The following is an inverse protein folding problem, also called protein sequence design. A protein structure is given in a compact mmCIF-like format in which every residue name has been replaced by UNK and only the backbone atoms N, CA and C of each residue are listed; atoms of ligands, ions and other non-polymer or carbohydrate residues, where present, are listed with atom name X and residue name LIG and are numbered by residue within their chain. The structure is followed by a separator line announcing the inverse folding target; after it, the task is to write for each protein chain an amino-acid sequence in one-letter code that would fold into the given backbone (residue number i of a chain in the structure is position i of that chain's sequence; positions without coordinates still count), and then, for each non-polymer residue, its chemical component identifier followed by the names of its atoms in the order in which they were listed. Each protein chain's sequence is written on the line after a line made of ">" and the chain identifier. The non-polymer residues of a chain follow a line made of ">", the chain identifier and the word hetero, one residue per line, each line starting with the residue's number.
data_IF_294877759103
#
_entry.id   IF_294877759103
#
_cell.length_a   1.000
_cell.length_b   1.000
_cell.length_c   1.000
_cell.angle_alpha   90.00
_cell.angle_beta   90.00
_cell.angle_gamma   90.00
#
_symmetry.space_group_name_H-M   'P 1'
#
loop_
_entity.id
_entity.type
_entity.pdbx_description
1 polymer ?
#
# COMPACT_ATOMS: atom_id res chain seq x y z
N UNK A 1 24.75 27.74 23.62
CA UNK A 1 23.70 27.60 23.89
C UNK A 1 23.92 29.35 24.16
N UNK A 2 22.82 30.19 24.18
CA UNK A 2 22.91 31.88 24.14
C UNK A 2 22.13 32.29 25.93
N UNK A 3 22.56 32.85 26.38
CA UNK A 3 21.64 33.67 27.68
C UNK A 3 20.43 33.37 27.18
N UNK A 4 19.90 34.25 26.27
CA UNK A 4 18.28 33.61 26.25
C UNK A 4 17.86 32.73 26.46
N UNK A 5 18.13 31.80 26.04
CA UNK A 5 17.20 30.04 25.86
C UNK A 5 17.50 29.97 27.30
N UNK A 6 18.15 29.88 28.13
CA UNK A 6 18.26 29.74 29.04
C UNK A 6 17.57 30.41 30.22
N UNK A 7 17.01 31.11 30.16
CA UNK A 7 16.06 32.20 30.80
C UNK A 7 14.50 32.17 30.29
N UNK A 8 14.48 32.11 29.30
CA UNK A 8 13.13 31.24 28.87
C UNK A 8 12.57 29.58 29.32
N UNK A 9 13.90 29.14 29.47
CA UNK A 9 13.44 27.74 30.21
C UNK A 9 13.43 27.57 31.76
N UNK A 10 13.78 28.51 32.59
CA UNK A 10 13.14 28.70 33.98
C UNK A 10 12.20 29.54 33.95
N UNK A 11 11.45 30.34 32.86
CA UNK A 11 10.55 30.65 33.63
C UNK A 11 9.05 29.76 33.20
N UNK A 12 9.24 28.84 32.29
CA UNK A 12 7.99 27.63 32.01
C UNK A 12 8.44 27.06 32.82
N UNK A 13 9.02 26.21 33.10
CA UNK A 13 9.02 25.03 34.82
C UNK A 13 8.62 25.48 36.21
N UNK A 14 8.75 26.96 36.34
CA UNK A 14 7.84 27.58 37.20
C UNK A 14 6.58 27.65 37.49
N UNK A 15 5.97 28.57 36.08
CA UNK A 15 4.82 28.36 36.07
C UNK A 15 3.92 26.89 36.05
N UNK A 16 4.71 25.82 35.09
CA UNK A 16 4.11 24.27 34.71
C UNK A 16 4.24 23.86 36.41
N UNK A 17 5.07 24.37 37.18
CA UNK A 17 5.20 23.60 38.80
C UNK A 17 3.66 23.85 39.49
N UNK A 18 3.34 25.26 39.05
CA UNK A 18 1.84 25.64 39.82
C UNK A 18 0.60 25.14 39.52
N UNK A 19 1.14 24.40 38.31
CA UNK A 19 -0.53 23.43 37.57
C UNK A 19 -0.52 22.89 38.48
N UNK A 20 -1.90 21.76 38.79
CA UNK A 20 -1.92 21.16 39.87
C UNK A 20 -2.11 19.96 38.64
N UNK A 21 -2.84 19.89 37.53
CA UNK A 21 -3.33 18.64 37.07
C UNK A 21 -2.03 18.62 35.60
N UNK A 22 -2.25 17.14 35.17
CA UNK A 22 -1.94 16.92 33.65
C UNK A 22 -2.03 17.58 32.70
N UNK A 23 -3.68 17.73 32.54
CA UNK A 23 -4.23 18.15 31.94
C UNK A 23 -4.33 20.22 31.80
N UNK A 24 -3.79 20.82 32.85
CA UNK A 24 -3.16 22.25 32.81
C UNK A 24 -2.29 22.02 31.91
N UNK A 25 -0.99 21.70 32.22
CA UNK A 25 0.19 21.52 32.18
C UNK A 25 -0.03 21.25 30.86
N UNK A 26 -0.45 20.50 29.68
CA UNK A 26 -0.93 19.97 28.21
C UNK A 26 -0.95 21.33 27.62
N UNK A 27 -2.40 22.10 28.29
CA UNK A 27 -3.19 23.26 27.79
C UNK A 27 -1.68 24.20 27.92
N UNK A 28 -0.96 24.40 28.75
CA UNK A 28 -0.48 25.44 29.32
C UNK A 28 0.39 26.12 27.76
N UNK A 29 1.81 24.33 27.56
CA UNK A 29 2.29 23.95 26.42
C UNK A 29 1.85 23.86 25.54
N UNK A 30 0.07 23.79 24.80
CA UNK A 30 -0.07 23.99 23.48
C UNK A 30 -0.55 25.37 22.92
N UNK A 31 -0.56 26.71 24.54
CA UNK A 31 -0.68 27.69 24.18
C UNK A 31 1.07 28.34 23.88
N UNK A 32 2.55 27.80 24.83
CA UNK A 32 3.34 28.48 24.22
C UNK A 32 4.16 27.65 22.89
N UNK A 33 3.49 27.01 22.47
CA UNK A 33 4.24 25.96 21.00
C UNK A 33 3.17 26.82 19.58
N UNK A 34 4.11 26.44 18.98
CA UNK A 34 3.55 27.20 17.69
C UNK A 34 2.18 26.05 16.92
N UNK A 35 1.84 26.86 16.06
CA UNK A 35 0.09 26.85 15.74
C UNK A 35 0.39 25.30 14.85
N UNK A 36 -0.41 24.04 15.04
CA UNK A 36 0.20 22.69 14.31
C UNK A 36 1.16 21.87 14.86
N UNK A 37 1.17 21.96 16.06
CA UNK A 37 1.98 21.42 16.66
C UNK A 37 1.20 19.75 16.93
N UNK A 38 2.33 18.72 16.74
CA UNK A 38 1.76 17.46 17.55
C UNK A 38 1.77 17.04 18.44
N UNK A 39 1.13 15.80 19.13
CA UNK A 39 1.00 15.16 20.31
C UNK A 39 2.24 15.22 20.33
N UNK A 40 3.08 14.35 20.14
CA UNK A 40 4.64 14.26 20.46
C UNK A 40 5.87 15.51 20.54
N UNK A 41 5.55 17.15 20.24
CA UNK A 41 6.07 18.15 20.26
C UNK A 41 5.52 18.61 21.55
N UNK A 42 4.38 17.99 21.89
CA UNK A 42 3.64 18.77 23.49
C UNK A 42 4.42 17.81 24.37
N UNK A 43 4.63 16.62 24.00
CA UNK A 43 5.24 15.72 25.26
C UNK A 43 6.90 15.59 25.20
N UNK A 44 7.34 16.67 23.75
CA UNK A 44 9.15 16.71 24.17
C UNK A 44 9.32 17.79 24.96
N UNK A 45 8.37 18.83 24.80
CA UNK A 45 8.39 20.33 25.39
C UNK A 45 7.94 20.10 26.85
N UNK A 46 7.27 18.88 27.43
CA UNK A 46 6.72 19.18 28.56
C UNK A 46 8.18 18.32 29.09
N UNK A 47 9.23 17.69 28.42
CA UNK A 47 9.68 16.67 28.79
C UNK A 47 11.35 17.45 29.09
N UNK A 48 11.44 18.67 28.07
CA UNK A 48 12.53 20.00 28.39
C UNK A 48 12.32 20.43 28.89
N UNK A 49 10.75 20.65 30.04
CA UNK A 49 10.85 21.56 30.91
C UNK A 49 10.81 20.82 32.49
N UNK A 50 11.30 19.63 32.72
CA UNK A 50 11.32 18.75 33.42
C UNK A 50 10.22 18.26 34.00
N UNK A 51 8.70 18.37 33.15
CA UNK A 51 7.79 17.80 33.83
C UNK A 51 7.65 16.56 33.68
N UNK A 52 6.44 15.22 34.56
CA UNK A 52 6.36 14.38 33.60
C UNK A 52 5.53 13.99 32.46
N UNK A 53 6.26 13.37 31.99
CA UNK A 53 5.32 12.85 30.34
C UNK A 53 4.19 12.62 30.38
N UNK A 54 3.12 12.68 29.94
CA UNK A 54 2.14 12.13 29.86
C UNK A 54 2.15 10.70 28.54
N UNK A 55 0.87 10.01 28.58
CA UNK A 55 1.02 8.92 28.00
C UNK A 55 0.34 9.59 26.67
N UNK A 56 0.58 8.89 25.89
CA UNK A 56 -0.05 9.51 24.22
C UNK A 56 -1.48 9.10 24.28
N UNK A 57 -2.34 7.78 24.73
CA UNK A 57 -3.62 7.92 24.97
C UNK A 57 -4.25 8.66 25.08
N UNK A 58 -3.66 9.92 26.81
CA UNK A 58 -4.10 10.52 27.17
C UNK A 58 -3.90 12.13 26.84
N UNK A 59 -2.76 12.15 26.05
CA UNK A 59 -2.97 13.63 25.41
C UNK A 59 -3.59 13.80 24.30
N UNK A 60 -3.52 13.05 23.68
CA UNK A 60 -4.11 13.46 22.48
C UNK A 60 -6.00 13.56 22.65
N UNK A 61 -6.96 13.62 23.19
CA UNK A 61 -8.14 13.95 23.28
C UNK A 61 -7.82 15.13 23.68
N UNK A 62 -6.84 15.52 24.53
CA UNK A 62 -6.64 17.22 24.81
C UNK A 62 -6.25 18.21 23.87
N UNK A 63 -5.27 17.45 23.05
CA UNK A 63 -4.66 18.39 22.15
C UNK A 63 -5.95 18.57 20.49
N UNK A 64 -6.34 17.38 20.54
CA UNK A 64 -7.69 17.60 19.81
C UNK A 64 -8.83 18.51 20.15
N UNK A 65 -9.16 18.66 21.48
CA UNK A 65 -10.04 19.24 21.84
C UNK A 65 -9.41 20.88 21.87
N UNK A 66 -8.22 20.53 22.08
CA UNK A 66 -7.56 22.40 22.10
C UNK A 66 -7.58 22.84 20.35
N UNK A 67 -7.35 21.61 19.98
CA UNK A 67 -7.19 22.21 18.16
C UNK A 67 -8.45 22.67 17.88
N UNK A 68 -9.68 22.01 17.85
CA UNK A 68 -11.02 21.94 17.49
C UNK A 68 -12.07 23.35 17.69
N UNK A 69 -11.01 23.87 19.40
CA UNK A 69 -11.57 25.14 19.70
C UNK A 69 -10.82 26.25 19.29
N UNK A 70 -9.42 26.20 18.73
CA UNK A 70 -8.44 27.52 17.91
C UNK A 70 -8.51 27.05 16.59
N UNK A 71 -9.04 26.34 15.73
CA UNK A 71 -9.66 26.17 14.32
C UNK A 71 -8.03 25.55 13.88
N UNK A 72 -7.45 24.93 14.36
CA UNK A 72 -6.36 24.29 13.81
C UNK A 72 -6.73 23.38 13.40
N UNK A 73 -6.82 22.54 12.33
CA UNK A 73 -7.36 21.56 11.68
C UNK A 73 -6.18 20.35 11.64
N UNK A 74 -5.97 19.23 11.24
CA UNK A 74 -5.20 18.24 11.62
C UNK A 74 -4.17 18.11 10.54
N UNK A 75 -3.09 18.63 10.77
CA UNK A 75 -2.16 18.60 9.75
C UNK A 75 -1.35 17.41 9.29
N UNK A 76 -1.50 16.34 10.14
CA UNK A 76 -0.81 15.35 10.14
C UNK A 76 0.34 14.81 9.99
N UNK A 77 1.08 16.55 10.41
CA UNK A 77 2.49 16.44 10.29
C UNK A 77 2.87 16.85 8.97
N UNK A 78 1.94 17.61 7.82
CA UNK A 78 2.55 17.85 6.88
C UNK A 78 2.66 19.88 7.48
N UNK A 79 3.75 20.73 6.83
CA UNK A 79 4.11 21.89 6.45
C UNK A 79 2.81 22.56 5.63
N UNK A 80 2.35 23.49 6.57
CA UNK A 80 1.52 24.70 6.09
C UNK A 80 2.22 25.01 4.71
N UNK A 81 1.41 25.00 3.77
CA UNK A 81 2.11 25.80 2.55
C UNK A 81 1.99 27.41 2.64
N UNK A 82 3.27 27.56 3.15
CA UNK A 82 4.07 29.52 2.89
C UNK A 82 3.04 30.15 1.68
N UNK A 83 2.56 31.24 1.73
CA UNK A 83 2.16 31.81 0.25
C UNK A 83 3.64 31.74 -0.51
N UNK A 84 4.71 31.78 -0.06
CA UNK A 84 5.43 32.13 -0.89
C UNK A 84 6.01 30.17 -1.70
N UNK A 85 5.39 29.42 -0.45
CA UNK A 85 5.79 27.90 -1.64
C UNK A 85 4.59 27.74 -2.65
N UNK A 86 2.92 28.92 -2.53
CA UNK A 86 2.07 28.88 -3.68
C UNK A 86 2.92 29.26 -4.45
N UNK A 87 3.23 30.61 -4.37
CA UNK A 87 3.84 31.42 -5.64
C UNK A 87 4.92 30.85 -6.03
N UNK A 88 6.01 29.93 -5.69
CA UNK A 88 6.71 28.69 -6.62
C UNK A 88 6.12 27.92 -7.41
N UNK A 89 5.33 27.24 -6.74
CA UNK A 89 4.02 26.04 -7.75
C UNK A 89 3.44 27.14 -8.40
N UNK A 90 3.00 27.93 -8.69
CA UNK A 90 2.09 28.58 -9.66
C UNK A 90 2.88 28.84 -10.74
N UNK A 91 4.53 29.27 -10.24
CA UNK A 91 5.63 29.81 -11.63
C UNK A 91 6.21 28.75 -12.39
N UNK A 92 6.15 27.67 -11.88
CA UNK A 92 6.27 25.95 -12.08
C UNK A 92 5.75 25.49 -12.74
N UNK A 93 4.11 25.88 -12.67
CA UNK A 93 3.36 25.26 -13.81
C UNK A 93 2.74 26.41 -14.61
N UNK A 94 2.93 27.62 -14.55
CA UNK A 94 2.99 28.01 -15.59
C UNK A 94 4.34 28.16 -16.87
N UNK A 95 5.38 27.27 -16.69
CA UNK A 95 6.55 27.11 -17.16
C UNK A 95 6.15 25.86 -18.12
N UNK A 96 4.93 25.10 -18.20
CA UNK A 96 4.72 23.85 -19.03
C UNK A 96 3.40 23.96 -19.47
N UNK A 97 2.34 24.57 -20.18
CA UNK A 97 1.33 24.96 -20.87
C UNK A 97 1.74 24.30 -22.08
N UNK A 98 2.60 24.98 -23.07
CA UNK A 98 2.50 24.85 -24.71
C UNK A 98 3.27 23.55 -25.29
N UNK A 99 3.96 22.61 -24.76
CA UNK A 99 3.76 20.87 -25.61
C UNK A 99 3.09 19.91 -24.88
N UNK A 100 1.68 20.37 -24.12
CA UNK A 100 1.37 19.32 -23.29
C UNK A 100 0.24 18.98 -24.98
N UNK A 101 0.66 18.29 -25.46
CA UNK A 101 -0.29 17.03 -26.63
C UNK A 101 -1.01 16.06 -25.61
N UNK A 102 -2.04 15.83 -26.01
CA UNK A 102 -3.37 14.95 -25.23
C UNK A 102 -2.51 13.54 -24.89
N UNK A 103 -2.15 13.56 -23.64
CA UNK A 103 -1.91 11.88 -22.89
C UNK A 103 -3.01 11.09 -23.38
N UNK A 104 -2.81 10.12 -23.26
CA UNK A 104 -3.92 9.05 -23.21
C UNK A 104 -3.96 8.49 -22.16
N UNK A 105 -5.23 8.88 -21.39
CA UNK A 105 -5.74 8.43 -20.08
C UNK A 105 -5.17 6.92 -19.57
N UNK A 106 -4.46 6.84 -18.91
CA UNK A 106 -3.91 5.26 -18.14
C UNK A 106 -5.56 4.86 -17.30
N UNK A 107 -5.77 5.71 -17.12
CA UNK A 107 -7.14 4.86 -15.62
C UNK A 107 -8.08 4.00 -16.28
N UNK A 108 -8.37 3.87 -17.17
CA UNK A 108 -9.70 2.64 -17.62
C UNK A 108 -9.49 1.60 -18.02
N UNK A 109 -8.24 1.20 -17.83
CA UNK A 109 -8.03 -0.45 -18.63
C UNK A 109 -7.65 -1.30 -17.05
N UNK A 110 -7.57 -1.09 -16.17
CA UNK A 110 -6.60 -1.75 -14.98
C UNK A 110 -8.01 -1.54 -14.12
N UNK A 111 -9.45 -1.40 -14.25
CA UNK A 111 -10.66 -2.09 -13.69
C UNK A 111 -11.53 -2.02 -14.49
N UNK A 112 -10.94 -2.36 -15.55
CA UNK A 112 -12.10 -3.07 -16.87
C UNK A 112 -11.80 -4.60 -16.56
N UNK A 113 -10.84 -5.01 -15.87
CA UNK A 113 -10.22 -6.22 -15.65
C UNK A 113 -11.53 -7.18 -14.26
N UNK A 114 -12.02 -6.33 -13.24
CA UNK A 114 -13.28 -6.54 -12.36
C UNK A 114 -14.56 -6.13 -12.82
N UNK A 115 -14.74 -5.35 -13.70
CA UNK A 115 -16.15 -5.52 -14.44
C UNK A 115 -16.52 -6.71 -15.04
N UNK A 116 -16.17 -7.70 -15.77
CA UNK A 116 -15.84 -8.45 -16.47
C UNK A 116 -16.55 -9.56 -15.30
N UNK A 117 -15.50 -9.69 -13.88
CA UNK A 117 -16.19 -10.60 -13.12
C UNK A 117 -17.32 -10.12 -12.04
N UNK A 118 -17.35 -9.03 -11.76
CA UNK A 118 -19.23 -8.36 -11.58
C UNK A 118 -20.20 -8.46 -12.28
N UNK A 119 -19.94 -8.64 -13.60
CA UNK A 119 -21.03 -9.05 -14.82
C UNK A 119 -21.30 -10.57 -14.73
N UNK A 120 -20.04 -11.67 -14.53
CA UNK A 120 -20.78 -12.89 -14.22
C UNK A 120 -20.90 -13.32 -13.24
N UNK A 121 -20.76 -12.39 -11.83
CA UNK A 121 -21.50 -12.73 -10.68
C UNK A 121 -22.77 -12.14 -11.01
N UNK A 122 -23.00 -11.19 -11.50
CA UNK A 122 -24.61 -11.06 -11.74
C UNK A 122 -25.33 -11.51 -12.61
N UNK A 123 -24.62 -12.27 -13.61
CA UNK A 123 -25.45 -13.27 -13.95
C UNK A 123 -25.58 -14.93 -13.58
N UNK A 124 -24.81 -15.00 -12.71
CA UNK A 124 -24.89 -16.32 -12.11
C UNK A 124 -25.99 -16.28 -11.35
N UNK A 125 -26.71 -15.20 -11.06
CA UNK A 125 -27.91 -15.03 -9.99
C UNK A 125 -29.24 -15.17 -11.12
N UNK A 126 -29.22 -15.37 -12.01
CA UNK A 126 -29.98 -15.77 -12.83
C UNK A 126 -30.41 -17.00 -12.86
N UNK A 127 -29.14 -18.00 -12.99
CA UNK A 127 -29.66 -20.04 -12.48
C UNK A 127 -29.59 -19.93 -10.63
N UNK A 128 -29.45 -18.94 -9.99
CA UNK A 128 -29.76 -19.00 -8.43
C UNK A 128 -32.16 -18.83 -8.05
N UNK A 129 -32.48 -17.74 -9.32
CA UNK A 129 -33.35 -17.27 -9.60
C UNK A 129 -34.36 -18.50 -10.20
N UNK A 130 -34.09 -19.27 -11.25
CA UNK A 130 -34.54 -20.54 -11.74
C UNK A 130 -34.61 -21.15 -10.58
N UNK A 131 -33.64 -21.42 -10.12
CA UNK A 131 -33.43 -22.51 -8.67
C UNK A 131 -34.20 -22.42 -7.90
N UNK A 132 -34.50 -21.76 -7.07
CA UNK A 132 -35.00 -21.02 -6.17
C UNK A 132 -36.84 -20.89 -6.25
N UNK A 133 -37.16 -20.47 -7.63
CA UNK A 133 -38.55 -20.43 -8.28
C UNK A 133 -39.15 -21.99 -8.39
N UNK A 134 -38.48 -22.82 -8.86
CA UNK A 134 -38.56 -23.86 -9.01
C UNK A 134 -38.56 -24.36 -7.52
N UNK A 135 -37.73 -24.80 -6.66
CA UNK A 135 -37.80 -25.75 -5.64
C UNK A 135 -38.95 -24.95 -4.16
N UNK A 136 -39.45 -23.79 -4.71
CA UNK A 136 -40.63 -23.49 -3.91
C UNK A 136 -41.86 -23.80 -4.20
N UNK A 137 -41.69 -23.89 -5.34
CA UNK A 137 -43.18 -24.71 -6.20
C UNK A 137 -43.27 -25.80 -5.82
N UNK A 138 -42.09 -26.47 -6.43
CA UNK A 138 -41.66 -28.44 -6.20
C UNK A 138 -41.65 -28.80 -5.18
N UNK A 139 -41.22 -28.25 -4.08
CA UNK A 139 -41.02 -28.71 -2.77
C UNK A 139 -41.01 -28.52 -1.78
N UNK A 140 -41.52 -27.07 -1.28
CA UNK A 140 -42.34 -26.60 -0.66
C UNK A 140 -44.00 -26.34 -0.76
N UNK A 141 -43.97 -26.93 -2.06
CA UNK A 141 -46.15 -26.91 -2.42
C UNK A 141 -45.87 -24.82 -2.38
N UNK A 142 -45.20 -23.72 -2.72
CA UNK A 142 -46.00 -22.57 -2.32
C UNK A 142 -45.83 -22.20 -3.94
N UNK A 143 -47.56 -22.67 -4.16
CA UNK A 143 -48.54 -22.26 -5.61
C UNK A 143 -48.52 -20.52 -5.80
N UNK A 144 -48.39 -20.30 -4.73
CA UNK A 144 -49.12 -18.72 -5.31
C UNK A 144 -47.74 -17.67 -5.64
N UNK A 145 -47.90 -16.99 -6.44
CA UNK A 145 -46.98 -16.14 -7.40
C UNK A 145 -46.58 -15.13 -6.71
N UNK A 146 -47.31 -14.63 -5.96
CA UNK A 146 -47.24 -13.76 -5.34
C UNK A 146 -46.15 -14.54 -4.11
N UNK A 147 -46.33 -14.95 -3.47
CA UNK A 147 -45.47 -15.13 -2.27
C UNK A 147 -44.34 -16.24 -2.56
N UNK A 148 -44.02 -16.49 -3.96
CA UNK A 148 -42.70 -16.88 -4.71
C UNK A 148 -42.46 -15.48 -4.88
N UNK A 149 -42.71 -14.76 -5.70
CA UNK A 149 -41.84 -13.68 -5.70
C UNK A 149 -41.44 -12.76 -4.67
N UNK A 150 -41.93 -12.89 -3.48
CA UNK A 150 -41.38 -12.12 -2.18
C UNK A 150 -39.98 -13.19 -1.53
N UNK A 151 -40.49 -14.73 -1.38
CA UNK A 151 -39.82 -15.36 -1.05
C UNK A 151 -38.25 -15.30 -1.99
N UNK A 152 -38.18 -15.47 -3.65
CA UNK A 152 -37.00 -15.25 -3.94
C UNK A 152 -35.99 -13.79 -3.70
N UNK A 153 -37.22 -13.15 -4.47
CA UNK A 153 -36.70 -11.86 -3.54
C UNK A 153 -36.11 -11.04 -2.68
N UNK A 154 -36.34 -11.83 -1.43
CA UNK A 154 -36.05 -11.96 -0.12
C UNK A 154 -34.43 -12.30 -0.05
N UNK A 155 -34.13 -13.62 -0.81
CA UNK A 155 -32.96 -14.30 -0.70
C UNK A 155 -32.15 -13.92 -2.01
N UNK A 156 -32.28 -12.95 -2.97
CA UNK A 156 -31.50 -12.65 -3.77
C UNK A 156 -31.09 -10.94 -3.31
N UNK A 157 -31.70 -10.46 -2.70
CA UNK A 157 -31.88 -9.05 -2.25
C UNK A 157 -30.44 -9.44 -0.67
N UNK A 158 -30.70 -10.68 -0.39
CA UNK A 158 -29.65 -11.16 1.22
C UNK A 158 -28.47 -11.41 0.30
N UNK A 159 -28.40 -12.05 -0.68
CA UNK A 159 -26.87 -12.22 -1.67
C UNK A 159 -26.61 -11.17 -2.26
N UNK A 160 -26.69 -10.39 -2.57
CA UNK A 160 -26.48 -9.11 -3.54
C UNK A 160 -26.29 -8.28 -2.26
N UNK A 161 -27.09 -8.10 -0.94
CA UNK A 161 -26.29 -7.46 0.40
C UNK A 161 -25.27 -7.95 0.87
N UNK A 162 -24.96 -9.15 0.99
CA UNK A 162 -23.70 -10.06 1.03
C UNK A 162 -22.65 -9.34 0.44
N UNK A 163 -22.79 -9.56 -0.72
CA UNK A 163 -21.98 -8.94 -2.26
C UNK A 163 -21.26 -7.72 -1.73
N UNK A 164 -22.45 -6.41 -1.42
CA UNK A 164 -22.00 -5.28 -1.44
C UNK A 164 -21.53 -5.15 0.27
N UNK A 165 -21.77 -5.70 1.23
CA UNK A 165 -21.21 -5.93 2.20
C UNK A 165 -19.72 -6.34 2.03
N UNK A 166 -19.11 -7.14 1.56
CA UNK A 166 -17.85 -7.69 1.31
C UNK A 166 -17.13 -6.52 0.74
N UNK A 167 -17.91 -5.99 -0.38
CA UNK A 167 -17.03 -4.78 -1.05
C UNK A 167 -16.87 -3.93 -0.12
N UNK A 168 -17.30 -3.39 0.56
CA UNK A 168 -17.59 -2.42 1.59
C UNK A 168 -16.41 -2.57 2.38
N UNK A 169 -16.63 -3.95 3.17
CA UNK A 169 -15.53 -4.24 3.92
C UNK A 169 -14.03 -3.89 3.35
N UNK A 170 -13.88 -4.74 2.07
CA UNK A 170 -13.08 -4.87 0.97
C UNK A 170 -12.37 -3.09 1.10
N UNK A 171 -13.04 -2.10 1.14
CA UNK A 171 -12.75 -0.79 0.58
C UNK A 171 -12.08 0.04 1.97
N UNK A 172 -12.81 -0.45 3.62
CA UNK A 172 -12.41 0.14 4.37
C UNK A 172 -11.23 -0.23 5.07
N UNK A 173 -11.38 -1.92 5.29
CA UNK A 173 -10.58 -2.79 5.72
C UNK A 173 -9.55 -3.51 5.07
N UNK A 174 -9.96 -3.67 3.77
CA UNK A 174 -8.41 -4.55 2.90
C UNK A 174 -9.26 -6.18 3.37
N UNK A 175 -10.03 -6.39 3.72
CA UNK A 175 -11.07 -7.85 4.03
C UNK A 175 -12.44 -7.71 3.66
N UNK A 176 -12.92 -8.73 2.99
CA UNK A 176 -14.47 -9.00 3.19
C UNK A 176 -15.28 -8.80 4.32
N UNK A 177 -15.27 -9.24 5.43
CA UNK A 177 -15.36 -9.36 6.60
C UNK A 177 -16.53 -10.70 6.93
N UNK A 178 -17.31 -10.65 7.88
CA UNK A 178 -18.76 -11.98 7.73
C UNK A 178 -18.93 -12.18 7.02
N UNK A 179 -19.57 -11.32 6.98
CA UNK A 179 -20.20 -11.01 5.20
C UNK A 179 -20.18 -12.59 4.29
N UNK A 180 -19.00 -12.96 4.02
CA UNK A 180 -18.14 -13.89 3.27
C UNK A 180 -19.08 -15.16 4.03
N UNK A 181 -19.01 -15.36 5.42
CA UNK A 181 -19.55 -16.93 5.80
C UNK A 181 -21.07 -16.59 5.29
N UNK A 182 -22.01 -15.07 5.78
CA UNK A 182 -23.25 -15.33 5.21
C UNK A 182 -23.75 -15.92 3.91
N UNK A 183 -22.70 -15.38 2.77
CA UNK A 183 -22.96 -15.78 1.14
C UNK A 183 -22.29 -17.02 0.87
N UNK A 184 -21.17 -17.55 1.92
CA UNK A 184 -21.32 -19.12 1.59
C UNK A 184 -22.64 -20.21 2.20
N UNK A 185 -22.92 -19.50 3.41
CA UNK A 185 -24.39 -19.93 3.98
C UNK A 185 -25.25 -20.31 3.08
N UNK A 186 -25.33 -18.99 2.14
CA UNK A 186 -26.85 -19.01 1.19
C UNK A 186 -26.28 -19.64 0.04
N UNK A 187 -25.09 -20.18 -0.34
CA UNK A 187 -24.68 -20.77 -1.30
C UNK A 187 -24.90 -22.19 -1.31
N UNK A 188 -24.40 -22.73 -0.01
CA UNK A 188 -24.94 -23.86 0.46
C UNK A 188 -26.35 -24.20 0.57
N UNK A 189 -27.14 -23.40 0.95
CA UNK A 189 -28.47 -23.62 0.86
C UNK A 189 -29.00 -23.54 -0.57
N UNK A 190 -28.66 -22.80 -1.24
CA UNK A 190 -28.57 -23.10 -2.91
C UNK A 190 -28.35 -24.24 -3.51
N UNK A 191 -27.35 -24.69 -3.07
CA UNK A 191 -26.47 -25.75 -3.40
C UNK A 191 -27.52 -27.10 -2.96
N UNK A 192 -27.83 -27.53 -1.74
CA UNK A 192 -28.74 -28.15 -1.22
C UNK A 192 -30.30 -27.85 -2.39
N UNK A 193 -31.45 -26.67 -2.49
CA UNK A 193 -32.34 -26.47 -3.19
C UNK A 193 -31.85 -27.19 -4.98
N UNK A 194 -30.95 -26.76 -5.60
CA UNK A 194 -30.13 -27.35 -6.58
C UNK A 194 -30.41 -29.14 -6.61
N UNK A 195 -29.81 -29.61 -5.73
CA UNK A 195 -29.66 -31.32 -6.01
C UNK A 195 -30.90 -31.46 -5.45
N UNK A 196 -32.18 -31.18 -5.04
CA UNK A 196 -32.81 -31.64 -4.39
C UNK A 196 -34.02 -31.55 -5.64
N UNK A 197 -33.85 -30.74 -6.37
CA UNK A 197 -34.57 -30.46 -7.13
C UNK A 197 -34.74 -31.22 -8.42
N UNK A 198 -33.02 -31.41 -8.90
CA UNK A 198 -32.48 -31.54 -10.54
C UNK A 198 -31.61 -33.26 -10.36
N UNK A 199 -31.72 -33.56 -8.85
CA UNK A 199 -30.81 -34.99 -8.88
C UNK A 199 -29.36 -34.48 -9.00
N UNK A 200 -28.14 -35.41 -8.88
CA UNK A 200 -26.79 -35.34 -8.71
C UNK A 200 -26.08 -34.21 -9.93
N UNK A 201 -26.59 -35.18 -11.06
CA UNK A 201 -25.62 -34.64 -11.98
C UNK A 201 -26.22 -33.07 -12.62
N UNK A 202 -27.43 -32.83 -12.67
CA UNK A 202 -28.43 -31.49 -13.03
C UNK A 202 -28.29 -30.61 -11.72
N UNK A 203 -28.26 -30.85 -11.13
CA UNK A 203 -27.97 -30.37 -9.67
C UNK A 203 -26.49 -29.93 -9.41
N UNK A 204 -25.27 -30.60 -9.76
CA UNK A 204 -24.64 -30.31 -9.64
C UNK A 204 -23.76 -28.93 -10.74
N UNK A 205 -24.61 -29.35 -12.13
CA UNK A 205 -24.17 -28.40 -12.83
C UNK A 205 -24.67 -26.95 -12.38
N UNK A 206 -26.21 -27.03 -11.86
CA UNK A 206 -26.91 -25.74 -11.01
C UNK A 206 -26.00 -25.04 -10.37
N UNK A 207 -25.39 -26.13 -9.47
CA UNK A 207 -24.65 -25.16 -8.19
C UNK A 207 -23.67 -24.83 -8.84
N UNK A 208 -22.74 -24.96 -9.75
CA UNK A 208 -21.23 -25.10 -10.55
C UNK A 208 -21.24 -23.30 -11.44
N UNK A 209 -22.67 -23.55 -12.22
CA UNK A 209 -23.13 -21.97 -13.08
C UNK A 209 -23.65 -20.97 -12.12
N UNK A 210 -24.39 -21.51 -11.10
CA UNK A 210 -24.92 -20.53 -10.29
C UNK A 210 -24.27 -20.21 -9.39
N UNK A 211 -24.89 -20.03 -8.18
CA UNK A 211 -24.07 -19.62 -6.84
C UNK A 211 -22.66 -19.61 -6.46
N UNK A 212 -22.03 -20.93 -6.78
CA UNK A 212 -21.05 -20.86 -6.75
C UNK A 212 -20.04 -20.25 -7.47
N UNK A 213 -19.92 -20.29 -8.83
CA UNK A 213 -19.60 -19.36 -10.06
C UNK A 213 -19.69 -18.23 -9.49
N UNK A 214 -20.92 -17.57 -9.17
CA UNK A 214 -20.94 -16.73 -8.67
C UNK A 214 -20.53 -15.85 -7.25
N UNK A 215 -20.59 -16.55 -6.02
CA UNK A 215 -19.60 -16.50 -5.08
C UNK A 215 -17.77 -16.12 -5.29
N UNK A 216 -17.55 -17.11 -6.20
CA UNK A 216 -15.76 -17.16 -6.83
C UNK A 216 -15.64 -15.88 -7.60
N UNK A 217 -16.76 -15.44 -8.47
CA UNK A 217 -16.33 -14.68 -9.76
C UNK A 217 -16.67 -13.34 -8.95
N UNK A 218 -17.33 -13.03 -7.61
CA UNK A 218 -17.21 -11.90 -6.62
C UNK A 218 -16.31 -12.03 -5.69
N UNK A 219 -15.28 -13.28 -5.61
CA UNK A 219 -14.50 -12.98 -4.84
C UNK A 219 -12.99 -12.55 -5.46
N UNK A 220 -12.79 -13.05 -6.62
CA UNK A 220 -12.03 -13.02 -7.85
C UNK A 220 -12.00 -10.95 -8.09
N UNK A 221 -13.23 -10.78 -8.22
CA UNK A 221 -13.23 -9.04 -8.66
C UNK A 221 -12.64 -7.83 -7.68
N UNK A 222 -13.57 -8.77 -6.36
CA UNK A 222 -12.89 -8.45 -5.04
C UNK A 222 -11.35 -8.23 -4.71
N UNK A 223 -10.96 -9.35 -4.86
CA UNK A 223 -9.09 -9.59 -4.75
C UNK A 223 -8.49 -8.83 -5.97
N UNK A 224 -9.21 -8.33 -7.37
CA UNK A 224 -8.35 -7.02 -8.08
C UNK A 224 -8.72 -5.70 -7.43
N UNK A 225 -9.38 -5.73 -7.19
CA UNK A 225 -9.52 -4.00 -6.36
C UNK A 225 -8.68 -4.26 -5.20
N UNK A 226 -8.63 -4.63 -4.14
CA UNK A 226 -7.14 -5.00 -3.26
C UNK A 226 -6.09 -4.60 -3.55
N UNK A 227 -6.02 -5.37 -4.70
CA UNK A 227 -4.21 -5.33 -5.72
C UNK A 227 -4.28 -3.58 -6.16
N UNK A 228 -5.24 -3.57 -6.51
CA UNK A 228 -5.44 -2.10 -7.37
C UNK A 228 -5.35 -1.24 -5.84
N UNK A 229 -5.91 -1.37 -5.47
CA UNK A 229 -6.19 -0.48 -3.67
C UNK A 229 -4.92 -0.35 -3.48
N UNK A 230 -3.56 -1.43 -3.15
CA UNK A 230 -2.30 -1.28 -2.41
C UNK A 230 -1.39 -1.25 -3.47
N UNK A 231 -1.38 -1.26 -4.84
CA UNK A 231 -0.39 -0.78 -5.52
C UNK A 231 -0.84 1.02 -5.61
N UNK A 232 -2.30 1.56 -5.90
CA UNK A 232 -2.30 3.12 -5.14
C UNK A 232 -1.85 3.65 -3.95
N UNK A 233 -1.86 3.06 -3.00
CA UNK A 233 -1.18 3.41 -1.65
C UNK A 233 0.15 3.30 -1.19
N UNK A 234 1.12 2.40 -2.72
CA UNK A 234 2.67 2.41 -2.25
C UNK A 234 2.96 3.67 -2.89
N UNK A 235 4.12 4.18 -3.31
CA UNK A 235 4.76 5.32 -3.54
C UNK A 235 5.26 5.58 -5.20
N UNK A 236 4.52 4.32 -5.69
CA UNK A 236 5.41 4.41 -7.01
C UNK A 236 4.39 5.28 -7.95
N UNK A 237 3.24 6.03 -7.74
CA UNK A 237 2.76 7.37 -8.56
C UNK A 237 3.81 8.27 -8.22
N UNK A 238 4.38 8.91 -7.60
CA UNK A 238 5.72 9.78 -7.47
C UNK A 238 6.60 9.09 -7.16
N UNK A 239 7.54 8.34 -7.23
CA UNK A 239 8.61 7.49 -7.84
C UNK A 239 8.79 7.18 -9.37
N UNK A 240 7.50 7.37 -9.92
CA UNK A 240 7.57 6.69 -11.49
C UNK A 240 7.42 7.88 -12.02
N UNK A 241 7.11 9.42 -11.10
CA UNK A 241 6.98 10.58 -11.81
C UNK A 241 8.51 11.23 -11.75
N UNK A 242 9.10 11.01 -10.99
CA UNK A 242 10.77 11.10 -10.82
C UNK A 242 11.24 10.43 -11.64
N UNK A 243 11.35 9.22 -11.47
CA UNK A 243 11.97 8.25 -12.46
C UNK A 243 11.52 8.45 -13.90
N UNK A 244 10.29 9.07 -14.54
CA UNK A 244 10.19 9.59 -16.00
C UNK A 244 10.87 10.92 -16.19
N UNK A 245 11.05 11.68 -14.97
CA UNK A 245 11.61 13.07 -15.19
C UNK A 245 13.18 13.05 -15.03
N UNK A 246 13.70 11.83 -14.49
CA UNK A 246 14.97 11.64 -14.60
C UNK A 246 15.09 10.45 -15.22
N UNK A 247 14.02 9.95 -16.03
CA UNK A 247 14.66 8.77 -17.65
C UNK A 247 14.61 9.92 -18.81
N UNK A 248 13.37 11.06 -18.64
CA UNK A 248 13.30 11.84 -19.78
C UNK A 248 14.87 12.77 -20.21
N UNK A 249 15.06 13.05 -18.56
CA UNK A 249 16.44 13.79 -18.81
C UNK A 249 17.80 13.39 -18.93
N UNK A 250 17.69 11.81 -19.54
CA UNK A 250 18.50 10.81 -19.83
C UNK A 250 18.51 10.43 -21.52
N UNK A 251 17.44 10.08 -21.47
CA UNK A 251 16.82 9.52 -23.11
C UNK A 251 17.05 11.08 -24.37
N UNK A 252 17.94 11.72 -24.00
CA UNK A 252 18.33 12.49 -25.24
C UNK A 252 19.94 11.72 -25.92
N UNK A 253 19.41 10.51 -26.50
CA UNK A 253 19.92 9.46 -26.98
C UNK A 253 21.66 8.96 -26.88
N UNK A 254 21.22 7.58 -26.80
CA UNK A 254 22.51 6.84 -27.11
C UNK A 254 22.12 5.42 -26.52
N UNK A 255 21.92 4.25 -27.71
CA UNK A 255 22.33 2.93 -27.97
C UNK A 255 21.72 1.96 -26.53
N UNK A 256 20.58 1.50 -26.84
CA UNK A 256 20.20 0.61 -26.00
C UNK A 256 19.97 -0.63 -26.13
N UNK A 257 20.78 -1.14 -27.30
CA UNK A 257 21.40 -2.43 -27.73
C UNK A 257 22.69 -2.62 -26.43
N UNK A 258 23.55 -1.41 -26.19
CA UNK A 258 24.87 -1.65 -25.61
C UNK A 258 24.90 -1.75 -24.17
N UNK A 259 23.39 -0.57 -23.68
CA UNK A 259 23.52 -0.70 -22.27
C UNK A 259 22.56 -2.36 -21.85
N UNK A 260 21.77 -2.99 -22.23
CA UNK A 260 21.26 -4.47 -21.59
C UNK A 260 22.48 -5.64 -21.48
N UNK A 261 23.59 -5.18 -22.83
CA UNK A 261 24.65 -6.08 -22.40
C UNK A 261 25.62 -5.65 -21.83
N UNK A 262 26.00 -4.22 -21.33
CA UNK A 262 26.81 -3.78 -20.36
C UNK A 262 26.47 -4.09 -19.25
N UNK A 263 24.95 -4.15 -18.86
CA UNK A 263 24.74 -4.37 -17.37
C UNK A 263 24.57 -5.89 -17.27
N UNK A 264 24.22 -6.88 -18.30
CA UNK A 264 24.56 -8.18 -18.42
C UNK A 264 26.21 -8.23 -17.53
N UNK A 265 26.93 -7.82 -18.33
CA UNK A 265 28.56 -8.04 -18.11
C UNK A 265 29.34 -7.54 -17.20
N UNK A 266 27.91 -6.54 -16.64
CA UNK A 266 28.76 -5.87 -15.53
C UNK A 266 28.59 -6.87 -14.05
N UNK A 267 27.00 -7.54 -14.29
CA UNK A 267 26.73 -8.76 -13.18
C UNK A 267 27.66 -9.85 -13.25
N UNK A 268 27.96 -9.75 -14.62
CA UNK A 268 29.06 -11.11 -14.49
C UNK A 268 30.49 -10.98 -13.67
N UNK A 269 30.97 -9.68 -13.78
CA UNK A 269 31.90 -9.03 -13.46
C UNK A 269 32.15 -9.34 -11.77
N UNK A 270 30.93 -8.92 -11.29
CA UNK A 270 30.74 -8.69 -9.64
C UNK A 270 30.45 -10.17 -9.24
N UNK A 271 30.08 -10.70 -10.08
CA UNK A 271 29.94 -12.73 -9.62
C UNK A 271 31.47 -12.69 -9.73
N UNK A 272 32.35 -12.72 -10.54
CA UNK A 272 33.23 -13.33 -10.71
C UNK A 272 34.40 -12.59 -9.26
N UNK A 273 34.43 -11.44 -9.14
CA UNK A 273 35.13 -10.79 -8.00
C UNK A 273 34.08 -11.73 -6.53
N UNK A 274 33.34 -11.73 -6.31
CA UNK A 274 32.46 -12.34 -5.07
C UNK A 274 33.02 -14.34 -5.03
N UNK A 275 33.20 -14.56 -6.34
CA UNK A 275 33.70 -15.77 -5.93
C UNK A 275 35.25 -15.95 -6.42
N UNK A 276 35.86 -15.10 -6.34
CA UNK A 276 37.20 -14.97 -6.03
C UNK A 276 37.69 -14.75 -4.84
N UNK A 277 36.83 -14.15 -3.94
CA UNK A 277 36.80 -14.27 -2.21
C UNK A 277 36.12 -15.47 -1.45
N UNK A 278 35.19 -15.74 -2.24
CA UNK A 278 34.54 -17.04 -1.66
C UNK A 278 35.21 -17.75 -1.05
N UNK A 279 35.11 -18.74 0.03
CA UNK A 279 35.95 -20.04 0.97
C UNK A 279 36.38 -21.01 -0.07
N UNK A 280 37.22 -21.79 0.08
CA UNK A 280 37.48 -22.93 -0.74
C UNK A 280 36.77 -24.28 -0.45
N UNK A 281 35.60 -24.08 0.76
CA UNK A 281 34.38 -25.19 0.52
C UNK A 281 33.54 -24.73 -0.37
N UNK A 282 33.32 -23.83 -1.47
CA UNK A 282 32.63 -23.47 -1.74
C UNK A 282 32.63 -24.74 -3.37
N UNK A 283 31.48 -25.83 -3.55
CA UNK A 283 31.23 -26.47 -4.63
C UNK A 283 31.34 -26.01 -5.93
N UNK A 284 32.00 -26.55 -6.72
CA UNK A 284 32.24 -25.98 -7.94
C UNK A 284 32.68 -24.56 -8.34
N UNK A 285 33.47 -23.74 -7.58
CA UNK A 285 33.45 -22.39 -7.15
C UNK A 285 34.52 -22.33 -8.28
N UNK A 286 35.83 -23.08 -8.90
CA UNK A 286 36.32 -22.89 -10.03
C UNK A 286 35.70 -23.03 -11.62
N UNK A 287 34.88 -23.71 -11.54
CA UNK A 287 33.67 -23.71 -12.64
C UNK A 287 33.49 -22.58 -12.91
N UNK A 288 32.47 -22.24 -11.74
CA UNK A 288 31.43 -20.70 -11.27
C UNK A 288 31.84 -19.91 -11.87
N UNK A 289 33.28 -19.47 -11.27
CA UNK A 289 34.09 -18.33 -11.30
C UNK A 289 35.04 -18.40 -13.11
N UNK A 290 35.38 -19.06 -13.39
CA UNK A 290 35.39 -19.49 -14.65
C UNK A 290 34.58 -19.07 -16.34
N UNK A 291 32.77 -19.32 -15.64
CA UNK A 291 32.18 -19.07 -16.31
C UNK A 291 31.56 -17.59 -16.20
N UNK A 292 31.86 -16.98 -14.83
CA UNK A 292 31.78 -15.43 -14.79
C UNK A 292 32.86 -14.62 -15.33
N UNK A 293 33.56 -15.14 -15.03
CA UNK A 293 35.13 -14.38 -15.96
C UNK A 293 34.65 -14.25 -17.56
N UNK A 294 34.21 -15.40 -17.92
CA UNK A 294 34.22 -15.57 -19.81
C UNK A 294 33.02 -15.03 -20.07
N UNK A 295 31.92 -14.60 -19.11
CA UNK A 295 30.63 -14.27 -19.46
C UNK A 295 30.54 -12.61 -19.54
N UNK A 296 31.67 -12.13 -18.41
CA UNK A 296 32.10 -10.87 -18.34
C UNK A 296 33.02 -9.68 -19.22
N UNK A 297 33.74 -10.91 -20.14
CA UNK A 297 34.59 -10.48 -21.12
C UNK A 297 35.42 -9.40 -20.34
N UNK A 298 35.53 -9.53 -19.75
CA UNK A 298 37.00 -8.76 -18.79
C UNK A 298 38.48 -9.18 -19.27
N UNK A 299 38.47 -10.42 -20.03
CA UNK A 299 39.84 -10.52 -20.48
C UNK A 299 39.99 -9.37 -21.79
N UNK A 300 39.16 -9.28 -22.60
CA UNK A 300 39.06 -8.39 -23.92
C UNK A 300 38.55 -6.70 -23.23
N UNK A 301 38.20 -6.74 -22.40
CA UNK A 301 37.67 -5.44 -22.09
C UNK A 301 38.66 -4.91 -20.98
N UNK A 302 39.42 -4.02 -20.98
CA UNK A 302 39.86 -3.13 -19.59
C UNK A 302 39.51 -2.19 -18.84
N UNK A 303 38.32 -1.96 -19.44
CA UNK A 303 37.44 -0.75 -18.39
C UNK A 303 36.62 -2.09 -17.17
N UNK A 304 36.23 -3.02 -17.55
CA UNK A 304 35.20 -4.19 -16.81
C UNK A 304 36.24 -5.13 -16.44
N UNK A 305 37.20 -4.76 -16.82
CA UNK A 305 38.62 -5.69 -15.47
C UNK A 305 38.76 -4.65 -14.90
N UNK A 306 39.27 -3.30 -14.60
CA UNK A 306 39.21 -2.38 -13.40
C UNK A 306 38.32 -2.13 -12.71
N UNK A 307 37.01 -2.14 -13.48
CA UNK A 307 35.74 -2.66 -12.29
C UNK A 307 36.25 -3.62 -11.44
N UNK A 308 36.06 -4.43 -12.33
CA UNK A 308 35.73 -5.90 -11.13
C UNK A 308 37.10 -6.33 -10.26
N UNK A 309 38.28 -5.51 -10.57
CA UNK A 309 39.67 -5.72 -9.92
C UNK A 309 39.16 -4.92 -8.21
N UNK A 310 38.44 -3.23 -8.94
CA UNK A 310 38.42 -2.77 -7.61
C UNK A 310 37.04 -3.16 -6.66
N UNK A 311 36.40 -3.66 -7.58
CA UNK A 311 35.26 -4.46 -5.98
C UNK A 311 35.80 -5.56 -5.73
N UNK A 312 36.91 -6.53 -6.53
CA UNK A 312 37.75 -7.26 -5.91
C UNK A 312 38.40 -7.37 -4.50
N UNK A 313 39.22 -5.51 -4.53
CA UNK A 313 39.89 -4.98 -4.06
C UNK A 313 39.05 -4.65 -2.84
N UNK A 314 37.38 -4.35 -2.79
CA UNK A 314 36.88 -3.47 -1.80
C UNK A 314 36.73 -4.84 -0.96
N UNK A 315 35.94 -6.49 -1.62
CA UNK A 315 35.14 -7.02 -0.97
C UNK A 315 36.71 -7.70 -0.21
N UNK A 316 37.78 -8.15 -0.27
CA UNK A 316 39.42 -7.90 0.31
C UNK A 316 39.08 -7.47 1.46
N UNK A 317 39.40 -6.29 1.31
CA UNK A 317 39.51 -4.92 2.12
C UNK A 317 38.51 -4.88 3.45
N UNK A 318 37.04 -5.50 2.75
CA UNK A 318 35.84 -5.25 3.63
C UNK A 318 35.90 -5.36 5.18
N UNK A 319 36.95 -6.59 5.90
CA UNK A 319 36.89 -6.77 7.27
C UNK A 319 37.62 -5.56 8.09
N UNK A 320 38.20 -4.61 6.84
CA UNK A 320 39.38 -3.70 7.68
C UNK A 320 38.61 -2.55 7.44
N UNK A 321 37.48 -2.41 6.47
CA UNK A 321 36.36 -1.20 6.90
C UNK A 321 35.72 -1.44 8.05
N UNK A 322 35.50 -2.30 8.41
CA UNK A 322 34.53 -2.87 9.53
C UNK A 322 35.67 -2.59 11.10
N UNK A 323 36.41 -2.47 10.79
CA UNK A 323 37.33 -2.44 12.22
C UNK A 323 37.74 -0.73 12.21
N UNK A 324 37.08 -0.01 10.98
CA UNK A 324 37.81 1.22 11.10
C UNK A 324 36.46 2.46 12.08
N UNK A 325 37.08 2.91 13.02
CA UNK A 325 36.56 3.52 13.97
C UNK A 325 35.50 4.92 13.47
N UNK A 326 34.77 4.96 12.63
CA UNK A 326 34.41 6.48 12.35
C UNK A 326 33.93 7.12 13.19
N UNK A 327 34.11 8.87 12.97
CA UNK A 327 33.53 9.62 14.18
C UNK A 327 32.17 9.40 14.37
N UNK A 328 31.07 9.65 15.71
CA UNK A 328 30.23 9.89 15.66
C UNK A 328 29.70 11.47 14.91
N UNK A 329 28.43 11.39 14.06
CA UNK A 329 27.60 12.58 13.68
C UNK A 329 26.98 13.18 14.93
N UNK A 330 26.31 12.21 16.10
CA UNK A 330 26.22 13.18 17.28
C UNK A 330 26.77 13.40 18.50
#
# INVERSE_FOLDING_TARGET
>A
MTTDEAGTLTGHDAALSRLRTQKAKIRYALEHLPRGCSVEDVRLWLNRQGQTVPSRPYATPIVNEWRARNGVEDTSGHVPLTPELIAELDRTERRSPADAAPEPEPVAAETAGAKGFYAVALLSIGVSVDTSWRFFEQRLGITDVVERVVLFSVMEAALVACGWAMRAGVRQNGRPGPARLVAWALTAFAAFAAFSLSGPVAGAARVLLGPVLGLVMLHLALGIEIRAARRRATTWARVGRELRERLLSVLNLGDDGRDALARTRDKAALRAARLAVASRWTPRRKARLRKALHASHVAHDPVQRDRMLRELGVLQHAEELARTRQPSPW
#
